data_IF_870776008966
#
_entry.id   IF_870776008966
#
_cell.length_a   1.000
_cell.length_b   1.000
_cell.length_c   1.000
_cell.angle_alpha   90.00
_cell.angle_beta   90.00
_cell.angle_gamma   90.00
#
_symmetry.space_group_name_H-M   'P 1'
#
loop_
_entity.id
_entity.type
_entity.pdbx_description
1 polymer ?
#
# COMPACT_ATOMS: atom_id res chain seq x y z
N UNK A 1 16.68 9.93 8.82
CA UNK A 1 16.90 8.72 9.33
C UNK A 1 15.58 7.70 8.73
N UNK A 2 16.14 6.55 7.68
CA UNK A 2 14.77 5.46 7.10
C UNK A 2 14.22 4.77 8.29
N UNK A 3 12.91 4.81 8.37
CA UNK A 3 12.07 3.99 9.23
C UNK A 3 12.68 2.39 8.89
N UNK A 4 12.32 1.69 9.95
CA UNK A 4 12.86 -0.12 9.64
C UNK A 4 11.48 -0.18 10.33
N UNK A 5 11.14 -1.73 9.78
CA UNK A 5 9.92 -2.27 10.05
C UNK A 5 10.17 -3.95 9.99
N UNK A 6 9.84 -4.24 10.96
CA UNK A 6 10.87 -5.75 11.35
C UNK A 6 9.37 -7.25 11.86
N UNK A 7 9.47 -7.98 10.72
CA UNK A 7 8.36 -8.90 10.81
C UNK A 7 9.34 -10.29 11.33
N UNK A 8 9.46 -10.55 12.29
CA UNK A 8 10.67 -11.46 13.26
C UNK A 8 9.63 -12.70 12.88
N UNK A 9 7.91 -13.27 12.88
CA UNK A 9 7.49 -14.09 12.92
C UNK A 9 6.91 -14.61 11.50
N UNK A 10 7.25 -13.65 10.42
CA UNK A 10 6.92 -14.32 8.90
C UNK A 10 8.08 -15.19 8.54
N UNK A 11 7.97 -16.19 7.85
CA UNK A 11 8.61 -17.72 7.48
C UNK A 11 8.89 -16.95 5.89
N UNK A 12 7.58 -16.55 5.23
CA UNK A 12 7.47 -16.10 3.81
C UNK A 12 7.37 -14.86 3.71
N UNK A 13 7.78 -14.87 2.38
CA UNK A 13 7.78 -13.51 1.26
C UNK A 13 7.73 -13.14 0.37
N UNK A 14 6.16 -12.59 -0.20
CA UNK A 14 5.58 -12.18 -1.49
C UNK A 14 5.32 -11.04 -1.71
N UNK A 15 5.75 -10.93 -3.32
CA UNK A 15 5.93 -9.26 -3.26
C UNK A 15 4.95 -9.50 -4.60
N UNK A 16 3.78 -8.35 -4.69
CA UNK A 16 3.38 -8.31 -6.02
C UNK A 16 2.86 -6.75 -5.93
N UNK A 17 2.37 -6.33 -7.00
CA UNK A 17 2.00 -5.04 -7.06
C UNK A 17 0.71 -4.63 -7.98
N UNK A 18 0.20 -3.81 -8.63
CA UNK A 18 -1.18 -3.58 -9.23
C UNK A 18 -2.16 -3.95 -8.43
N UNK A 19 -2.99 -4.01 -7.59
CA UNK A 19 -3.87 -4.16 -6.77
C UNK A 19 -5.14 -3.11 -7.09
N UNK A 20 -4.47 -2.06 -7.18
CA UNK A 20 -5.47 -0.46 -7.38
C UNK A 20 -7.09 -1.13 -6.75
N UNK A 21 -6.95 -1.04 -5.34
CA UNK A 21 -7.72 -1.30 -4.38
C UNK A 21 -8.67 -2.40 -4.15
N UNK A 22 -8.31 -3.48 -5.00
CA UNK A 22 -8.34 -5.01 -4.48
C UNK A 22 -8.17 -5.45 -3.06
N UNK A 23 -8.26 -4.10 -2.23
CA UNK A 23 -7.65 -5.24 -0.91
C UNK A 23 -8.24 -6.60 -0.31
N UNK A 24 -9.73 -6.64 -0.62
CA UNK A 24 -10.37 -7.80 -0.14
C UNK A 24 -10.00 -9.10 -1.68
N UNK A 25 -10.30 -9.00 -2.31
CA UNK A 25 -9.99 -9.80 -3.33
C UNK A 25 -8.65 -10.29 -2.96
N UNK A 26 -7.20 -9.32 -2.67
CA UNK A 26 -5.71 -9.63 -2.48
C UNK A 26 -6.11 -10.57 -0.79
N UNK A 27 -6.71 -10.47 -0.05
CA UNK A 27 -6.81 -11.16 1.13
C UNK A 27 -7.43 -12.60 1.06
N UNK A 28 -8.33 -12.64 0.05
CA UNK A 28 -9.22 -13.72 -0.25
C UNK A 28 -8.26 -14.81 -1.42
N UNK A 29 -7.59 -14.37 -2.16
CA UNK A 29 -6.43 -15.06 -2.45
C UNK A 29 -5.15 -15.80 -1.75
N UNK A 30 -4.32 -14.47 -0.86
CA UNK A 30 -3.77 -14.88 -0.11
C UNK A 30 -4.28 -16.43 1.04
N UNK A 31 -5.22 -15.86 1.42
CA UNK A 31 -5.23 -16.72 2.99
C UNK A 31 -6.41 -18.01 2.36
N UNK A 32 -7.19 -17.78 1.36
CA UNK A 32 -8.31 -18.67 1.02
C UNK A 32 -7.85 -20.05 0.05
N UNK A 33 -7.51 -18.99 -1.36
CA UNK A 33 -6.86 -19.75 -2.33
C UNK A 33 -5.98 -20.14 -2.27
N UNK A 34 -4.82 -19.29 -1.42
CA UNK A 34 -3.52 -20.13 -1.33
C UNK A 34 -3.07 -20.74 0.11
N UNK A 35 -3.89 -20.69 0.72
CA UNK A 35 -3.55 -20.86 1.94
C UNK A 35 -2.82 -20.37 2.85
N UNK A 36 -2.19 -19.33 2.56
CA UNK A 36 -0.63 -18.73 2.68
C UNK A 36 -0.68 -18.27 4.69
N UNK A 37 0.42 -19.39 4.97
CA UNK A 37 0.58 -18.55 6.47
C UNK A 37 1.76 -18.38 6.91
N UNK A 38 1.70 -17.27 8.18
CA UNK A 38 3.03 -17.06 8.45
C UNK A 38 3.55 -16.22 7.17
N UNK A 39 3.30 -15.41 6.45
CA UNK A 39 3.70 -15.09 5.48
C UNK A 39 3.44 -13.03 5.54
N UNK A 40 4.42 -12.68 5.09
CA UNK A 40 4.58 -11.05 4.85
C UNK A 40 4.18 -10.72 2.78
N UNK A 41 3.32 -10.32 3.20
CA UNK A 41 3.01 -9.74 1.49
C UNK A 41 3.69 -7.78 1.48
N UNK A 42 4.43 -7.60 0.55
CA UNK A 42 4.46 -6.74 0.13
C UNK A 42 3.96 -6.08 -1.40
N UNK A 43 3.26 -5.14 -1.21
CA UNK A 43 2.60 -4.43 -2.51
C UNK A 43 3.72 -3.52 -3.08
N UNK A 44 4.03 -3.52 -4.28
CA UNK A 44 4.92 -2.83 -4.56
C UNK A 44 4.35 -1.99 -5.63
N UNK A 45 3.97 -1.09 -5.01
CA UNK A 45 2.91 0.19 -6.22
C UNK A 45 1.66 0.14 -6.64
N UNK A 46 0.59 0.80 -7.39
CA UNK A 46 -0.01 1.13 -7.59
C UNK A 46 -1.58 0.65 -6.76
N UNK A 47 -1.29 0.40 -5.04
CA UNK A 47 -2.44 -0.08 -4.38
C UNK A 47 -3.66 0.44 -4.19
N UNK A 48 -3.83 1.42 -4.54
CA UNK A 48 -5.23 1.58 -5.22
C UNK A 48 -5.54 3.14 -3.82
N UNK A 49 -4.64 3.85 -3.38
CA UNK A 49 -4.85 4.97 -2.19
C UNK A 49 -5.17 6.23 -3.19
N UNK A 50 -6.27 7.25 -2.55
CA UNK A 50 -6.62 8.07 -3.20
C UNK A 50 -7.85 8.16 -4.06
N UNK A 51 -8.43 6.96 -4.19
CA UNK A 51 -9.87 6.47 -4.86
C UNK A 51 -11.01 6.65 -3.99
N UNK A 52 -10.73 6.42 -2.73
CA UNK A 52 -11.87 6.34 -1.91
C UNK A 52 -12.27 7.64 -0.76
N UNK A 53 -12.68 7.71 -0.66
CA UNK A 53 -12.84 8.56 1.04
C UNK A 53 -12.24 8.12 2.08
N UNK A 54 -11.51 8.51 2.52
CA UNK A 54 -11.06 8.19 3.48
C UNK A 54 -11.45 6.70 4.78
N UNK A 55 -12.71 7.47 4.89
CA UNK A 55 -13.16 6.16 6.34
C UNK A 55 -13.57 4.96 5.17
N UNK A 56 -13.74 4.91 4.08
CA UNK A 56 -13.67 3.46 3.27
C UNK A 56 -12.82 2.51 3.74
N UNK A 57 -11.77 3.03 3.60
CA UNK A 57 -10.06 2.17 3.55
C UNK A 57 -10.42 1.52 5.40
N UNK A 58 -10.44 2.30 5.66
CA UNK A 58 -10.53 2.08 7.31
C UNK A 58 -11.55 0.93 7.24
N UNK A 59 -13.07 0.94 6.95
CA UNK A 59 -13.72 -0.08 7.04
C UNK A 59 -13.72 -1.31 6.14
N UNK A 60 -12.71 -1.44 4.77
CA UNK A 60 -12.43 -2.36 4.51
C UNK A 60 -11.43 -3.22 4.70
N UNK A 61 -10.60 -2.22 5.52
CA UNK A 61 -9.20 -3.08 6.77
C UNK A 61 -9.65 -3.64 7.71
N UNK A 62 -10.65 -3.22 8.41
CA UNK A 62 -10.97 -4.02 9.51
C UNK A 62 -12.31 -5.47 9.40
N UNK A 63 -12.62 -5.14 8.09
CA UNK A 63 -13.20 -6.60 7.72
C UNK A 63 -12.11 -7.36 7.52
N UNK A 64 -11.23 -7.50 6.95
CA UNK A 64 -10.17 -8.09 6.09
C UNK A 64 -8.97 -8.36 7.32
N UNK A 65 -8.65 -7.61 8.08
CA UNK A 65 -7.81 -7.85 9.39
C UNK A 65 -8.14 -9.21 10.14
N UNK A 66 -8.83 -9.26 10.77
CA UNK A 66 -9.56 -10.95 11.57
C UNK A 66 -9.10 -11.73 10.90
N UNK A 67 -8.98 -12.11 8.95
CA UNK A 67 -8.54 -13.15 8.29
C UNK A 67 -7.11 -13.12 8.16
N UNK A 68 -6.23 -11.93 7.88
CA UNK A 68 -4.85 -11.61 8.01
C UNK A 68 -4.29 -11.82 9.46
N UNK A 69 -5.23 -11.90 10.65
CA UNK A 69 -4.50 -12.46 11.73
C UNK A 69 -4.74 -14.31 12.12
N UNK A 70 -5.84 -14.65 11.75
CA UNK A 70 -5.92 -16.04 11.68
C UNK A 70 -5.16 -16.85 10.94
N UNK A 71 -4.52 -16.58 9.94
CA UNK A 71 -3.33 -16.94 8.88
C UNK A 71 -2.18 -16.21 9.58
N UNK A 72 -1.90 -15.48 10.26
CA UNK A 72 -0.59 -14.85 10.67
C UNK A 72 -0.04 -14.54 9.55
N UNK A 73 -0.38 -13.88 9.06
CA UNK A 73 0.14 -12.66 7.71
C UNK A 73 -0.13 -10.96 7.67
N UNK A 74 0.83 -10.74 7.15
CA UNK A 74 0.63 -9.01 6.84
C UNK A 74 1.00 -8.57 5.64
N UNK A 75 0.72 -7.27 5.41
CA UNK A 75 0.38 -6.59 4.09
C UNK A 75 1.22 -5.48 4.67
N UNK A 76 2.33 -4.98 3.62
CA UNK A 76 2.93 -3.57 3.90
C UNK A 76 2.84 -3.26 2.29
N UNK A 77 2.39 -2.33 2.52
CA UNK A 77 2.49 -1.36 1.18
C UNK A 77 3.18 -0.31 0.79
N UNK A 78 4.03 -0.39 -0.15
CA UNK A 78 4.85 0.84 -1.22
C UNK A 78 4.22 1.80 -2.29
N UNK A 79 4.48 2.64 -1.96
CA UNK A 79 3.44 4.11 -2.70
C UNK A 79 3.95 3.54 -4.37
N UNK A 80 2.91 3.58 -5.38
CA UNK A 80 2.81 3.52 -6.71
C UNK A 80 2.67 5.34 -7.24
N UNK A 81 3.09 5.24 -8.40
CA UNK A 81 2.40 6.55 -9.20
C UNK A 81 0.81 6.48 -9.41
N UNK A 82 0.39 5.74 -9.47
CA UNK A 82 -1.55 6.00 -9.01
C UNK A 82 -2.22 6.38 -7.62
N UNK A 83 -0.70 6.21 -6.83
CA UNK A 83 -1.16 6.30 -5.22
C UNK A 83 -1.10 7.57 -4.77
N UNK A 84 -2.67 8.14 -3.74
CA UNK A 84 -1.73 9.45 -3.30
C UNK A 84 -1.14 9.19 -2.18
N UNK A 85 0.17 10.31 -2.71
CA UNK A 85 1.40 10.25 -1.58
C UNK A 85 0.93 10.74 0.06
N UNK A 86 0.02 11.37 0.28
CA UNK A 86 -0.31 11.34 1.74
C UNK A 86 -0.22 10.06 2.44
N UNK A 87 -1.24 8.89 2.03
CA UNK A 87 -1.40 7.93 2.52
C UNK A 87 0.37 7.07 3.10
N UNK A 88 1.35 7.83 2.50
CA UNK A 88 2.62 6.80 2.52
C UNK A 88 3.38 8.20 3.48
N UNK A 89 3.33 9.35 3.35
CA UNK A 89 3.91 9.84 4.69
C UNK A 89 3.63 9.38 5.85
N UNK A 90 4.77 10.20 6.29
CA UNK A 90 5.16 10.00 7.83
C UNK A 90 3.92 11.24 8.77
N UNK A 91 2.71 11.08 9.67
CA UNK A 91 2.62 11.91 10.12
C UNK A 91 3.23 12.36 11.80
N UNK A 92 2.85 13.29 12.56
CA UNK A 92 3.73 13.69 13.51
C UNK A 92 4.00 12.65 14.42
N UNK A 93 3.04 11.81 14.43
CA UNK A 93 2.89 10.34 15.23
C UNK A 93 4.04 9.36 14.63
N UNK A 94 4.48 9.44 13.70
CA UNK A 94 5.59 8.82 13.24
C UNK A 94 5.40 7.33 12.33
N UNK A 95 3.73 7.74 12.11
CA UNK A 95 2.97 6.51 11.20
C UNK A 95 2.48 6.92 10.27
N UNK A 96 2.31 6.53 9.35
CA UNK A 96 1.62 6.49 7.94
C UNK A 96 -0.18 6.93 8.06
N UNK A 97 -0.68 7.31 7.56
CA UNK A 97 -2.04 7.20 7.53
C UNK A 97 -2.66 5.72 7.91
N UNK A 98 -1.94 5.14 6.93
CA UNK A 98 -2.59 3.38 6.97
C UNK A 98 -1.75 2.78 8.10
N UNK A 99 -1.95 2.50 8.98
CA UNK A 99 -1.25 1.65 10.19
C UNK A 99 -2.26 0.57 11.13
N UNK A 100 -2.41 -0.19 10.74
CA UNK A 100 -3.24 -1.31 11.39
C UNK A 100 -2.03 -2.59 11.61
N UNK A 101 -2.53 -3.30 12.96
CA UNK A 101 -1.88 -4.39 13.37
C UNK A 101 -1.33 -5.22 11.87
N UNK A 102 -2.31 -5.72 11.35
CA UNK A 102 -2.09 -6.25 9.80
C UNK A 102 -1.68 -5.56 8.52
N UNK A 103 -1.91 -4.53 8.17
CA UNK A 103 -1.80 -3.86 7.16
C UNK A 103 -1.28 -2.18 7.37
N UNK A 104 -0.29 -1.91 6.65
CA UNK A 104 0.27 -0.54 7.15
C UNK A 104 1.37 -0.11 5.42
N UNK A 105 1.09 1.24 5.20
CA UNK A 105 1.91 1.61 4.05
C UNK A 105 2.65 1.74 4.91
N UNK A 106 4.03 2.13 3.93
CA UNK A 106 5.37 2.65 4.59
C UNK A 106 5.80 3.89 3.72
N UNK A 107 6.89 4.66 4.19
CA UNK A 107 7.01 5.61 3.50
C UNK A 107 8.45 5.68 2.25
N UNK A 108 8.48 6.32 1.59
CA UNK A 108 9.87 6.07 0.69
C UNK A 108 11.19 5.72 1.65
N UNK A 109 12.41 4.95 1.29
CA UNK A 109 13.00 4.82 1.35
C UNK A 109 13.11 4.02 3.31
N UNK A 110 12.20 3.43 3.01
CA UNK A 110 11.38 2.58 4.38
C UNK A 110 12.58 1.00 3.72
N UNK A 111 12.89 0.60 5.00
CA UNK A 111 13.51 -1.01 5.18
C UNK A 111 12.50 -1.81 6.06
N UNK A 112 12.25 -2.49 5.24
CA UNK A 112 11.91 -4.02 5.89
C UNK A 112 12.67 -5.03 5.92
N UNK A 113 12.64 -5.94 6.97
CA UNK A 113 13.26 -7.08 7.87
C UNK A 113 12.28 -8.22 7.62
N UNK A 114 12.64 -9.43 6.92
CA UNK A 114 12.03 -10.22 7.50
C UNK A 114 12.11 -11.26 6.79
N UNK A 115 12.36 -12.64 7.20
CA UNK A 115 12.68 -14.12 6.57
C UNK A 115 14.31 -13.76 6.24
N UNK A 116 15.46 -13.44 7.31
CA UNK A 116 16.42 -13.37 6.62
C UNK A 116 16.55 -12.14 5.77
N UNK A 117 15.71 -11.55 5.05
CA UNK A 117 16.18 -10.75 4.06
C UNK A 117 16.09 -8.88 4.80
N UNK A 118 16.42 -8.15 3.37
CA UNK A 118 16.52 -6.53 3.93
C UNK A 118 15.80 -5.93 2.34
N UNK A 119 15.17 -5.71 2.67
CA UNK A 119 14.04 -4.99 1.15
C UNK A 119 14.13 -3.68 1.67
N UNK A 120 14.81 -2.52 0.94
CA UNK A 120 14.48 -0.92 0.35
C UNK A 120 13.25 -0.88 -0.11
N UNK A 121 12.22 -0.06 0.59
CA UNK A 121 11.39 0.75 -0.46
C UNK A 121 11.12 1.59 -1.24
N UNK A 122 11.62 1.57 -2.23
CA UNK A 122 11.31 3.15 -3.18
C UNK A 122 9.83 3.34 -3.96
N UNK A 123 9.29 4.21 -3.52
CA UNK A 123 7.83 4.45 -4.05
C UNK A 123 8.09 5.07 -5.31
N UNK A 124 6.54 5.21 -5.71
CA UNK A 124 6.96 6.12 -7.17
C UNK A 124 7.29 5.68 -8.64
N UNK A 125 6.88 5.98 -9.22
CA UNK A 125 7.50 5.63 -10.73
C UNK A 125 6.99 6.51 -12.08
N UNK A 126 7.97 6.91 -12.70
CA UNK A 126 7.40 7.78 -13.95
C UNK A 126 6.34 7.60 -14.60
N UNK A 127 4.78 8.55 -14.45
CA UNK A 127 3.99 8.06 -15.37
C UNK A 127 3.65 9.00 -16.74
N UNK A 128 3.94 7.85 -17.74
CA UNK A 128 4.07 7.68 -19.01
C UNK A 128 2.23 8.34 -19.20
N UNK A 129 1.04 8.77 -18.65
CA UNK A 129 0.04 9.15 -19.07
C UNK A 129 -0.08 10.02 -18.33
N UNK A 130 0.89 11.04 -17.23
CA UNK A 130 0.82 12.14 -16.29
C UNK A 130 -0.22 13.56 -17.27
N UNK A 131 0.85 13.27 -18.74
CA UNK A 131 0.28 14.91 -19.28
C UNK A 131 -1.30 14.28 -19.99
N UNK A 132 -1.74 12.95 -19.75
CA UNK A 132 -3.14 13.20 -20.29
C UNK A 132 -3.70 13.08 -19.27
N UNK A 133 -3.74 12.79 -17.89
CA UNK A 133 -4.29 13.06 -16.41
C UNK A 133 -4.25 14.51 -16.69
N UNK A 134 -3.33 15.28 -16.39
CA UNK A 134 -3.06 16.49 -16.19
C UNK A 134 -4.41 17.58 -17.34
N UNK A 135 -4.51 17.29 -18.20
CA UNK A 135 -5.35 17.66 -19.08
C UNK A 135 -6.54 17.10 -19.29
N UNK A 136 -7.05 16.27 -19.09
CA UNK A 136 -8.36 15.43 -18.27
C UNK A 136 -8.70 16.43 -16.99
N UNK A 137 -7.96 16.49 -16.38
CA UNK A 137 -8.43 17.04 -14.94
C UNK A 137 -8.70 19.09 -15.25
N UNK A 138 -8.15 19.49 -16.29
CA UNK A 138 -7.89 20.47 -17.04
C UNK A 138 -9.56 20.77 -17.67
N UNK A 139 -9.95 20.00 -18.18
CA UNK A 139 -11.14 19.82 -19.22
C UNK A 139 -12.34 19.83 -18.24
N UNK A 140 -12.17 18.67 -16.59
CA UNK A 140 -12.96 18.24 -16.07
C UNK A 140 -12.40 18.76 -14.46
N UNK A 141 -12.85 20.34 -14.25
CA UNK A 141 -12.34 20.62 -12.58
C UNK A 141 -13.46 20.36 -12.10
N UNK A 142 -13.17 19.42 -11.02
CA UNK A 142 -13.99 18.64 -10.50
C UNK A 142 -14.20 17.05 -10.23
N UNK A 143 -13.63 16.47 -11.26
CA UNK A 143 -13.45 15.04 -11.44
C UNK A 143 -12.48 14.94 -10.86
N UNK A 144 -12.23 14.32 -9.80
CA UNK A 144 -11.06 13.65 -9.14
C UNK A 144 -10.49 12.69 -9.74
N UNK A 145 -9.71 12.88 -10.55
CA UNK A 145 -8.68 11.46 -11.14
C UNK A 145 -7.37 11.00 -9.98
N UNK A 146 -7.83 10.09 -9.49
CA UNK A 146 -6.48 9.78 -8.48
C UNK A 146 -6.86 10.55 -7.35
N UNK A 147 -7.71 10.53 -6.79
CA UNK A 147 -7.39 11.26 -5.49
C UNK A 147 -7.13 12.84 -5.32
N UNK A 148 -5.85 12.44 -4.99
CA UNK A 148 -4.57 14.12 -6.27
C UNK A 148 -4.22 13.92 -7.12
N UNK A 149 -3.86 14.52 -7.94
CA UNK A 149 -2.68 14.12 -9.21
C UNK A 149 -1.17 13.57 -8.43
N UNK A 150 -0.74 12.76 -8.54
CA UNK A 150 0.47 12.52 -8.46
C UNK A 150 1.56 13.53 -8.97
N UNK A 151 1.42 14.08 -8.68
CA UNK A 151 2.51 15.57 -9.13
C UNK A 151 3.47 15.52 -9.47
N UNK A 152 4.22 14.61 -8.84
CA UNK A 152 5.57 14.63 -7.77
C UNK A 152 6.37 13.32 -8.47
N UNK A 153 6.27 12.91 -9.52
CA UNK A 153 7.34 11.81 -9.54
C UNK A 153 8.85 12.18 -8.82
N UNK A 154 9.21 10.86 -8.05
CA UNK A 154 10.39 11.23 -7.28
C UNK A 154 11.14 12.00 -8.40
#
# INVERSE_FOLDING_TARGET
MNKVYTYPEAKSLVICGDIHGEFVPLVYEMCVRYGMRDTLVIVAGDCGFGFEKPGAYDNTFRRIEKRLAQNNCWIVMVRGNHDDPAYFELQKDGRTLIHHARWQTVPDYAVIQACGRIVLCVGGAVSVDRQIRLREMERHPGKQYYGRPCIEDP
#
